data_IF_110707278033
#
_entry.id   IF_110707278033
#
_cell.length_a   1.000
_cell.length_b   1.000
_cell.length_c   1.000
_cell.angle_alpha   90.00
_cell.angle_beta   90.00
_cell.angle_gamma   90.00
#
_symmetry.space_group_name_H-M   'P 1'
#
loop_
_entity.id
_entity.type
_entity.pdbx_description
1 polymer ?
#
# COMPACT_ATOMS: atom_id res chain seq x y z
N UNK A 1 -21.60 -47.59 20.09
CA UNK A 1 -21.59 -47.52 18.33
C UNK A 1 -22.22 -46.12 18.87
N UNK A 2 -21.72 -44.97 17.78
CA UNK A 2 -21.91 -43.63 17.43
C UNK A 2 -21.68 -42.13 18.03
N UNK A 3 -20.68 -42.32 17.87
CA UNK A 3 -19.97 -40.69 18.89
C UNK A 3 -20.91 -39.21 17.56
N UNK A 4 -21.79 -39.00 17.27
CA UNK A 4 -22.48 -37.61 16.91
C UNK A 4 -21.78 -36.35 17.32
N UNK A 5 -20.45 -36.25 17.37
CA UNK A 5 -19.91 -34.77 17.16
C UNK A 5 -20.00 -34.36 15.92
N UNK A 6 -20.91 -33.25 16.18
CA UNK A 6 -21.49 -32.08 15.35
C UNK A 6 -20.22 -31.01 15.01
N UNK A 7 -18.99 -31.47 14.12
CA UNK A 7 -17.75 -30.64 13.70
C UNK A 7 -18.67 -29.36 13.03
N UNK A 8 -19.44 -28.58 13.46
CA UNK A 8 -19.95 -27.36 12.79
C UNK A 8 -18.43 -26.66 12.08
N UNK A 9 -17.70 -27.10 10.64
CA UNK A 9 -16.45 -26.25 10.38
C UNK A 9 -17.27 -24.84 10.72
N UNK A 10 -16.34 -23.72 11.09
CA UNK A 10 -17.24 -22.21 11.23
C UNK A 10 -15.90 -22.06 9.55
N UNK A 11 -17.05 -21.97 8.71
CA UNK A 11 -16.59 -21.64 7.75
C UNK A 11 -16.31 -20.04 7.57
N UNK A 12 -16.22 -19.55 8.04
CA UNK A 12 -15.89 -17.79 8.05
C UNK A 12 -15.17 -17.38 6.71
N UNK A 13 -15.82 -16.71 6.01
CA UNK A 13 -15.74 -16.28 4.53
C UNK A 13 -14.63 -15.50 4.63
N UNK A 14 -13.64 -15.79 4.06
CA UNK A 14 -12.60 -14.65 3.71
C UNK A 14 -13.41 -13.70 3.24
N UNK A 15 -12.52 -12.45 3.56
CA UNK A 15 -13.02 -11.01 3.20
C UNK A 15 -13.03 -11.11 1.75
N UNK A 16 -14.19 -10.09 1.24
CA UNK A 16 -14.18 -9.71 0.03
C UNK A 16 -13.12 -8.76 -0.06
N UNK A 17 -12.49 -8.65 -1.38
CA UNK A 17 -11.35 -7.72 -1.78
C UNK A 17 -12.06 -6.28 -2.73
N UNK A 18 -12.55 -5.95 -2.82
CA UNK A 18 -12.67 -4.16 -2.46
C UNK A 18 -11.56 -3.47 -3.69
N UNK A 19 -11.55 -3.54 -5.36
CA UNK A 19 -10.47 -2.41 -5.56
C UNK A 19 -10.38 -0.90 -6.01
N UNK A 20 -10.26 -0.20 -5.50
CA UNK A 20 -10.65 1.61 -5.73
C UNK A 20 -9.37 1.94 -6.38
N UNK A 21 -9.58 2.79 -7.70
CA UNK A 21 -8.41 2.86 -8.47
C UNK A 21 -8.72 4.93 -7.95
N UNK A 22 -7.62 5.19 -7.21
CA UNK A 22 -7.50 6.71 -6.59
C UNK A 22 -6.35 7.77 -7.52
N UNK A 23 -7.50 8.31 -8.93
CA UNK A 23 -6.73 8.99 -9.58
C UNK A 23 -7.14 10.15 -9.50
N UNK A 24 -6.10 11.39 -9.16
CA UNK A 24 -6.88 12.61 -8.99
C UNK A 24 -7.69 13.28 -7.51
N UNK A 25 -7.11 13.74 -6.98
CA UNK A 25 -7.44 13.82 -5.35
C UNK A 25 -8.48 15.06 -5.94
N UNK A 26 -9.67 15.01 -6.61
CA UNK A 26 -11.14 15.94 -7.23
C UNK A 26 -11.90 15.25 -7.65
N UNK A 27 -13.29 15.71 -7.71
CA UNK A 27 -14.88 15.44 -7.06
C UNK A 27 -14.81 14.24 -8.73
N UNK A 28 -15.60 13.30 -8.12
CA UNK A 28 -16.21 11.98 -8.90
C UNK A 28 -15.77 10.98 -8.93
N UNK A 29 -14.67 10.48 -8.37
CA UNK A 29 -14.48 9.13 -8.66
C UNK A 29 -15.58 8.15 -7.69
N UNK A 30 -15.84 7.65 -8.74
CA UNK A 30 -17.04 6.47 -8.40
C UNK A 30 -16.55 5.00 -7.87
N UNK A 31 -17.32 5.00 -6.60
CA UNK A 31 -16.68 3.63 -6.12
C UNK A 31 -17.68 2.51 -7.25
N UNK A 32 -16.23 2.03 -8.04
CA UNK A 32 -16.90 0.76 -8.77
C UNK A 32 -16.63 -0.48 -7.79
N UNK A 33 -18.00 -0.36 -7.42
CA UNK A 33 -18.39 -1.95 -6.45
C UNK A 33 -17.81 -3.24 -7.03
N UNK A 34 -16.89 -4.61 -6.20
CA UNK A 34 -17.35 -5.58 -6.36
C UNK A 34 -16.63 -5.75 -7.68
N UNK A 35 -15.22 -6.03 -8.06
CA UNK A 35 -14.52 -7.52 -8.63
C UNK A 35 -14.35 -8.17 -7.53
N UNK A 36 -15.17 -9.86 -8.03
CA UNK A 36 -14.40 -10.53 -7.31
C UNK A 36 -13.09 -11.14 -7.90
N UNK A 37 -12.08 -11.22 -7.10
CA UNK A 37 -10.75 -11.13 -7.72
C UNK A 37 -11.15 -12.12 -9.35
N UNK A 38 -10.40 -11.56 -10.50
CA UNK A 38 -9.40 -12.22 -11.09
C UNK A 38 -8.38 -11.21 -11.85
N UNK A 39 -7.29 -11.74 -11.67
CA UNK A 39 -6.06 -11.32 -12.38
C UNK A 39 -5.64 -9.56 -12.30
N UNK A 40 -4.32 -9.44 -12.14
CA UNK A 40 -3.60 -8.69 -12.22
C UNK A 40 -3.44 -7.98 -13.77
N UNK A 41 -3.94 -8.33 -14.94
CA UNK A 41 -4.67 -7.30 -15.68
C UNK A 41 -5.36 -6.92 -15.79
N UNK A 42 -7.08 -6.84 -15.04
CA UNK A 42 -8.04 -6.01 -15.05
C UNK A 42 -7.50 -5.45 -14.08
N UNK A 43 -6.61 -5.32 -12.92
CA UNK A 43 -6.62 -4.12 -12.58
C UNK A 43 -5.63 -3.05 -12.90
N UNK A 44 -4.74 -3.54 -13.98
CA UNK A 44 -3.41 -2.81 -14.92
C UNK A 44 -4.80 -2.19 -15.57
N UNK A 45 -5.80 -2.92 -16.33
CA UNK A 45 -6.25 -2.35 -17.15
C UNK A 45 -7.50 -1.20 -16.50
N UNK A 46 -7.90 -1.67 -15.57
CA UNK A 46 -9.21 -0.64 -14.47
C UNK A 46 -7.81 0.91 -14.07
N UNK A 47 -6.46 0.54 -13.94
CA UNK A 47 -5.73 1.80 -13.87
C UNK A 47 -5.44 2.66 -14.86
N UNK A 48 -5.61 2.36 -15.97
CA UNK A 48 -4.90 2.52 -17.38
C UNK A 48 -6.34 3.31 -17.84
N UNK A 49 -7.82 2.83 -17.61
CA UNK A 49 -9.43 3.38 -17.92
C UNK A 49 -9.11 4.49 -16.96
N UNK A 50 -9.36 4.71 -15.58
CA UNK A 50 -9.38 5.22 -15.26
C UNK A 50 -8.04 6.92 -15.40
N UNK A 51 -6.95 6.44 -15.68
CA UNK A 51 -5.94 7.32 -16.02
C UNK A 51 -6.00 7.78 -17.65
N UNK A 52 -7.17 8.41 -18.09
CA UNK A 52 -7.60 9.09 -19.27
C UNK A 52 -6.79 10.15 -19.29
N UNK A 53 -6.83 10.59 -20.61
CA UNK A 53 -6.30 11.51 -20.96
C UNK A 53 -6.71 13.44 -20.48
N UNK A 54 -7.57 13.36 -19.73
CA UNK A 54 -8.52 14.34 -19.38
C UNK A 54 -8.38 14.50 -18.19
N UNK A 55 -7.60 13.68 -17.11
CA UNK A 55 -6.86 14.61 -15.76
C UNK A 55 -5.86 15.45 -15.51
N UNK A 56 -7.34 16.90 -16.42
CA UNK A 56 -6.46 18.14 -15.94
C UNK A 56 -6.78 18.82 -14.56
N UNK A 57 -5.93 17.94 -13.48
CA UNK A 57 -6.18 18.67 -12.34
C UNK A 57 -4.55 19.12 -11.70
N UNK A 58 -4.26 20.64 -11.45
CA UNK A 58 -3.12 21.06 -11.22
C UNK A 58 -2.00 20.28 -10.48
N UNK A 59 -0.63 20.63 -11.17
CA UNK A 59 0.05 19.35 -10.16
C UNK A 59 -0.25 19.74 -8.68
N UNK A 60 -0.61 19.23 -7.89
CA UNK A 60 -0.98 19.18 -6.59
C UNK A 60 0.37 17.80 -6.18
N UNK A 61 1.64 19.00 -4.92
CA UNK A 61 2.34 18.21 -4.83
C UNK A 61 2.18 16.85 -4.29
N UNK A 62 2.94 15.36 -4.35
CA UNK A 62 3.07 14.17 -3.60
C UNK A 62 2.47 14.30 -2.24
N UNK A 63 3.21 14.65 -1.41
CA UNK A 63 2.77 15.55 -0.02
C UNK A 63 1.49 15.89 0.21
N UNK A 64 0.63 16.58 -0.40
CA UNK A 64 -0.85 16.93 -0.64
C UNK A 64 -1.69 15.90 -0.89
N UNK A 65 -1.27 15.18 -2.27
CA UNK A 65 -2.06 13.98 -2.53
C UNK A 65 -1.99 12.60 -1.82
N UNK A 66 -1.02 12.74 -0.73
CA UNK A 66 -0.69 11.68 0.33
C UNK A 66 -1.82 12.11 1.34
N UNK A 67 -1.52 13.21 1.97
CA UNK A 67 -2.38 13.84 3.16
C UNK A 67 -3.44 13.90 3.22
N UNK A 68 -4.19 14.18 1.33
CA UNK A 68 -5.69 13.96 1.12
C UNK A 68 -5.66 12.60 1.59
N UNK A 69 -4.87 11.22 0.49
CA UNK A 69 -5.33 10.08 0.82
C UNK A 69 -5.67 9.39 2.25
N UNK A 70 -4.37 9.85 3.00
CA UNK A 70 -5.03 9.48 4.43
C UNK A 70 -5.87 9.92 5.04
N UNK A 71 -6.60 11.07 4.84
CA UNK A 71 -7.42 11.59 5.18
C UNK A 71 -8.71 11.40 4.76
N UNK A 72 -9.15 10.60 3.82
CA UNK A 72 -10.36 9.97 3.08
C UNK A 72 -10.20 8.99 3.83
N UNK A 73 -8.73 7.88 4.11
CA UNK A 73 -8.89 6.45 4.99
C UNK A 73 -9.32 6.84 5.78
N UNK A 74 -9.10 7.67 7.20
CA UNK A 74 -9.59 7.87 8.37
C UNK A 74 -10.81 8.20 8.25
N UNK A 75 -11.21 8.87 7.17
CA UNK A 75 -12.85 9.58 7.16
C UNK A 75 -13.54 8.16 7.00
N UNK A 76 -13.17 7.58 6.31
CA UNK A 76 -14.25 5.89 5.68
C UNK A 76 -13.52 5.14 7.20
N UNK A 77 -13.07 5.37 8.41
CA UNK A 77 -12.42 4.28 9.45
C UNK A 77 -12.17 3.15 8.35
N UNK A 78 -11.35 3.13 7.66
CA UNK A 78 -10.04 1.92 6.79
C UNK A 78 -8.95 1.93 7.19
N UNK A 79 -8.63 2.49 8.82
CA UNK A 79 -7.53 2.87 8.72
C UNK A 79 -7.40 0.94 10.04
N UNK A 80 -6.18 0.26 10.17
CA UNK A 80 -4.59 0.67 9.62
C UNK A 80 -4.57 0.19 8.33
N UNK A 81 -3.74 0.89 7.69
CA UNK A 81 -3.14 0.45 6.01
C UNK A 81 -1.87 0.47 6.00
N UNK A 82 -1.75 -0.13 5.35
CA UNK A 82 -0.17 -1.08 4.51
C UNK A 82 0.13 -0.45 3.35
N UNK A 83 0.86 0.85 2.95
CA UNK A 83 1.17 1.40 1.34
C UNK A 83 2.58 0.88 1.00
N UNK A 84 2.42 0.00 0.54
CA UNK A 84 3.32 -0.43 -0.55
C UNK A 84 4.28 0.41 -1.95
N UNK A 85 5.42 0.55 -0.94
CA UNK A 85 6.19 1.60 -1.87
C UNK A 85 7.80 0.75 -2.51
N UNK A 86 8.02 0.82 -3.48
CA UNK A 86 9.26 -0.31 -4.03
C UNK A 86 10.23 0.41 -4.16
N UNK A 87 10.78 1.42 -2.77
CA UNK A 87 11.71 1.77 -2.88
C UNK A 87 11.90 2.73 -1.44
N UNK A 88 13.13 2.03 -0.06
CA UNK A 88 13.47 2.31 0.66
C UNK A 88 13.50 4.04 0.82
N UNK A 89 14.12 4.59 0.29
CA UNK A 89 13.94 5.91 -0.53
C UNK A 89 12.95 6.36 0.05
N UNK A 90 11.92 5.34 -1.08
CA UNK A 90 10.27 6.34 -1.16
C UNK A 90 9.48 6.22 -0.14
N UNK A 91 9.82 5.00 0.23
CA UNK A 91 8.69 4.95 1.88
C UNK A 91 9.21 6.15 3.20
N UNK A 92 10.58 6.00 3.19
CA UNK A 92 11.01 7.22 4.11
C UNK A 92 10.59 8.56 3.90
N UNK A 93 10.52 9.03 2.15
CA UNK A 93 9.62 10.40 1.76
C UNK A 93 8.68 10.46 1.89
N UNK A 94 7.43 9.60 1.79
CA UNK A 94 6.31 9.24 1.72
C UNK A 94 6.00 9.48 3.49
N UNK A 95 6.91 8.53 4.56
CA UNK A 95 6.48 9.10 5.52
C UNK A 95 7.04 10.81 6.17
N UNK A 96 7.90 11.14 5.63
CA UNK A 96 8.67 12.21 5.94
C UNK A 96 7.34 13.37 5.50
N UNK A 97 6.40 13.27 4.34
CA UNK A 97 5.45 13.77 3.36
C UNK A 97 4.37 14.47 4.70
N UNK A 98 4.07 13.06 5.88
CA UNK A 98 3.13 13.00 6.83
C UNK A 98 3.84 13.27 7.90
N UNK A 99 4.85 14.11 7.79
CA UNK A 99 5.30 14.77 9.06
C UNK A 99 4.66 15.84 10.39
N UNK A 100 3.52 16.24 9.48
CA UNK A 100 2.45 17.49 10.33
C UNK A 100 1.15 16.69 10.43
N UNK A 101 1.35 15.16 10.82
CA UNK A 101 0.07 14.20 10.76
C UNK A 101 0.50 13.61 11.99
N UNK A 102 -0.79 13.57 13.22
CA UNK A 102 -0.54 12.86 14.35
C UNK A 102 -2.15 11.97 13.97
N UNK A 103 -1.50 11.32 13.61
CA UNK A 103 -3.06 9.56 13.79
C UNK A 103 -2.92 9.42 15.39
N UNK A 104 -2.60 9.41 16.29
CA UNK A 104 -2.64 8.52 18.22
C UNK A 104 -2.82 9.34 18.70
N UNK A 105 -4.03 8.80 20.32
CA UNK A 105 -4.36 9.63 21.45
C UNK A 105 -3.23 9.83 22.21
N UNK A 106 -3.27 10.42 23.36
CA UNK A 106 -1.85 10.88 23.89
C UNK A 106 -2.12 9.27 25.10
N UNK A 107 -2.67 8.46 25.28
CA UNK A 107 -2.55 7.23 25.68
C UNK A 107 -2.18 6.55 24.83
N UNK A 108 -2.58 6.08 23.48
CA UNK A 108 -1.63 5.52 22.71
C UNK A 108 -0.37 5.99 22.73
N UNK A 109 0.16 7.68 22.51
CA UNK A 109 1.31 7.53 22.47
C UNK A 109 2.36 7.57 23.46
N UNK A 110 1.42 7.44 24.59
CA UNK A 110 2.67 6.57 26.06
C UNK A 110 2.64 5.07 26.10
N UNK A 111 1.73 4.35 25.41
CA UNK A 111 1.75 3.04 25.33
C UNK A 111 3.00 2.49 24.41
N UNK A 112 2.79 2.99 23.29
CA UNK A 112 4.18 3.33 22.34
C UNK A 112 5.00 3.30 22.95
N UNK A 113 5.48 4.63 23.20
CA UNK A 113 6.73 5.22 23.85
C UNK A 113 7.04 3.93 25.35
N UNK A 114 6.51 3.29 26.35
CA UNK A 114 6.90 2.25 27.11
C UNK A 114 6.77 1.08 26.33
N UNK A 115 6.82 0.76 25.26
CA UNK A 115 7.15 0.03 24.77
C UNK A 115 8.16 -0.63 23.82
N UNK A 116 8.71 1.00 23.18
CA UNK A 116 9.88 1.39 22.15
C UNK A 116 10.82 0.70 23.80
N UNK A 117 10.82 2.11 24.37
CA UNK A 117 12.03 2.22 25.66
C UNK A 117 12.18 0.37 26.14
N UNK A 118 11.21 -0.17 26.15
CA UNK A 118 11.44 -1.55 26.43
C UNK A 118 12.00 -2.67 25.64
N UNK A 119 11.79 -2.38 24.03
CA UNK A 119 12.31 -3.14 23.36
C UNK A 119 14.08 -2.92 23.59
N UNK A 120 13.94 -1.31 23.45
CA UNK A 120 15.48 -0.71 22.96
C UNK A 120 16.65 -0.67 24.54
N UNK A 121 15.95 -1.45 25.81
CA UNK A 121 16.79 -1.16 26.98
C UNK A 121 17.55 -2.71 26.80
N UNK A 122 17.62 -3.47 25.54
CA UNK A 122 18.06 -4.07 25.47
C UNK A 122 19.84 -4.12 24.68
N UNK A 123 19.51 -2.82 24.30
CA UNK A 123 20.65 -2.36 23.30
C UNK A 123 21.62 -1.05 24.33
N UNK A 124 22.84 -1.04 24.57
CA UNK A 124 23.74 0.11 24.69
C UNK A 124 22.95 1.39 24.35
N UNK A 125 23.60 2.71 25.27
CA UNK A 125 22.94 3.81 25.39
C UNK A 125 23.39 4.38 23.98
N UNK A 126 25.04 4.40 23.93
CA UNK A 126 25.35 4.92 21.85
C UNK A 126 24.27 4.29 20.98
N UNK A 127 23.71 3.07 20.96
CA UNK A 127 22.83 2.74 19.98
C UNK A 127 21.85 2.94 20.03
N UNK A 128 21.04 3.40 21.30
CA UNK A 128 19.83 4.27 21.26
C UNK A 128 20.06 5.77 20.56
N UNK A 129 20.73 6.31 20.22
CA UNK A 129 21.32 7.57 20.22
C UNK A 129 21.28 7.49 18.57
N UNK A 130 21.00 6.53 17.72
CA UNK A 130 21.20 6.54 16.30
C UNK A 130 19.84 7.06 15.83
N UNK A 131 20.42 7.89 14.78
CA UNK A 131 19.40 9.07 14.13
C UNK A 131 18.00 8.19 13.43
N UNK A 132 18.35 6.98 13.01
CA UNK A 132 17.41 6.23 12.12
C UNK A 132 15.95 5.70 13.82
N UNK A 133 16.69 5.59 14.72
CA UNK A 133 15.77 4.87 15.82
C UNK A 133 15.14 6.05 16.31
N UNK A 134 15.72 7.38 16.28
CA UNK A 134 14.67 8.97 17.24
C UNK A 134 14.13 8.80 16.39
N UNK A 135 14.43 9.03 14.78
CA UNK A 135 13.39 9.08 14.06
C UNK A 135 12.07 7.90 13.61
N UNK A 136 12.61 6.78 13.98
CA UNK A 136 11.30 6.04 14.20
C UNK A 136 10.69 6.04 15.12
N UNK A 137 11.19 6.35 16.21
CA UNK A 137 10.39 6.67 17.47
C UNK A 137 9.56 7.48 17.29
N UNK A 138 9.75 8.48 16.96
CA UNK A 138 9.11 9.82 16.33
C UNK A 138 7.87 9.90 15.51
N UNK A 139 7.81 8.89 14.37
CA UNK A 139 7.11 8.11 13.36
C UNK A 139 5.82 7.65 14.30
N UNK A 140 6.80 6.27 14.71
CA UNK A 140 5.71 5.56 15.36
C UNK A 140 4.77 6.26 16.94
N UNK A 141 5.07 7.02 17.50
CA UNK A 141 4.26 7.94 18.22
C UNK A 141 2.98 8.59 17.54
N UNK A 142 3.19 8.98 16.26
CA UNK A 142 2.17 9.79 15.30
C UNK A 142 1.69 8.19 15.10
N UNK A 143 1.45 7.61 15.21
CA UNK A 143 0.93 6.26 14.43
C UNK A 143 1.36 6.06 12.84
N UNK A 144 2.54 6.06 12.39
CA UNK A 144 3.26 6.16 11.28
C UNK A 144 4.40 5.27 11.66
N UNK A 145 5.07 4.58 10.22
CA UNK A 145 6.05 4.09 10.54
C UNK A 145 6.45 3.41 8.99
N UNK A 146 7.86 3.21 8.74
CA UNK A 146 8.38 2.38 7.73
C UNK A 146 8.84 1.36 7.65
N UNK A 147 8.76 -0.05 6.83
CA UNK A 147 9.17 -1.07 7.14
C UNK A 147 9.89 -1.68 5.79
N UNK A 148 11.05 -1.53 5.59
CA UNK A 148 12.49 -1.78 4.90
C UNK A 148 13.71 -2.59 5.45
N UNK A 149 14.07 -3.33 4.16
CA UNK A 149 15.32 -4.16 4.45
C UNK A 149 16.60 -2.81 4.98
N UNK A 150 16.41 -1.57 4.89
CA UNK A 150 17.29 -0.64 5.18
C UNK A 150 17.26 -0.52 6.94
N UNK A 151 16.23 -0.91 7.38
CA UNK A 151 15.99 -0.54 8.90
C UNK A 151 16.57 -1.71 10.05
N UNK A 152 17.45 -1.23 11.07
CA UNK A 152 17.73 -2.19 12.08
C UNK A 152 16.99 -3.41 12.39
N UNK A 153 17.28 -4.36 12.53
CA UNK A 153 16.48 -5.76 12.50
C UNK A 153 15.40 -5.55 13.98
N UNK A 154 15.88 -5.14 14.95
CA UNK A 154 15.11 -4.99 16.36
C UNK A 154 14.20 -3.58 15.77
N UNK A 155 14.39 -2.76 15.10
CA UNK A 155 13.12 -1.50 14.43
C UNK A 155 12.42 -2.55 13.82
N UNK A 156 12.62 -2.98 13.08
CA UNK A 156 11.67 -3.86 11.90
C UNK A 156 10.89 -4.65 13.32
N UNK A 157 11.17 -5.31 13.99
CA UNK A 157 10.46 -6.04 14.90
C UNK A 157 9.73 -5.38 15.64
N UNK A 158 10.08 -4.16 16.48
CA UNK A 158 9.37 -3.22 17.30
C UNK A 158 8.11 -2.43 15.98
N UNK A 159 8.11 -2.48 14.80
CA UNK A 159 7.04 -1.40 14.00
C UNK A 159 6.05 -2.69 13.63
N UNK A 160 7.06 -3.91 13.51
CA UNK A 160 5.84 -5.54 13.48
C UNK A 160 5.05 -5.21 14.51
N UNK A 161 5.33 -5.66 15.43
CA UNK A 161 4.82 -5.58 17.02
C UNK A 161 3.25 -4.58 16.84
N UNK A 162 4.17 -3.21 16.53
CA UNK A 162 2.88 -2.04 17.25
C UNK A 162 2.35 -1.93 15.95
N UNK A 163 2.30 -2.56 14.72
CA UNK A 163 1.12 -2.32 13.75
C UNK A 163 0.41 -3.58 14.15
N UNK A 164 1.07 -4.85 14.25
CA UNK A 164 -0.13 -5.78 14.77
C UNK A 164 -1.02 -5.35 15.98
N UNK A 165 -0.87 -5.07 16.83
CA UNK A 165 -1.70 -4.48 17.84
C UNK A 165 -2.19 -3.08 18.12
N UNK A 166 -2.00 -2.80 16.32
CA UNK A 166 -3.00 -1.59 15.77
C UNK A 166 -2.69 -0.52 16.77
N UNK A 167 -1.65 0.08 17.09
CA UNK A 167 -0.85 1.22 17.11
C UNK A 167 -0.33 2.24 16.44
N UNK A 168 -0.09 1.37 14.79
CA UNK A 168 0.33 1.89 13.81
C UNK A 168 -0.88 2.11 12.47
N UNK A 169 -0.83 3.25 12.48
CA UNK A 169 -2.35 3.80 11.81
C UNK A 169 -1.91 3.64 10.39
N UNK A 170 -0.63 4.03 9.49
CA UNK A 170 0.00 4.09 8.55
C UNK A 170 0.81 3.44 8.33
N UNK A 171 1.44 2.36 7.47
CA UNK A 171 2.85 1.57 7.81
C UNK A 171 3.24 1.99 5.94
N UNK A 172 4.22 2.56 5.86
CA UNK A 172 4.68 2.39 4.17
C UNK A 172 5.89 1.43 4.41
N UNK A 173 6.03 0.20 3.54
CA UNK A 173 6.45 -0.70 3.33
C UNK A 173 7.19 -1.40 1.45
N UNK A 174 8.13 -2.23 1.88
CA UNK A 174 8.64 -2.54 0.62
C UNK A 174 8.15 -4.03 1.01
N UNK A 175 8.53 -4.71 -0.56
CA UNK A 175 7.20 -5.88 -0.50
C UNK A 175 7.72 -7.00 0.25
N UNK A 176 9.18 -7.22 0.38
CA UNK A 176 9.52 -7.79 1.81
C UNK A 176 8.68 -8.13 3.06
N UNK A 177 7.51 -6.93 3.35
CA UNK A 177 6.72 -6.74 4.44
C UNK A 177 5.74 -8.25 4.27
N UNK A 178 5.30 -8.27 3.05
CA UNK A 178 3.96 -9.12 2.68
C UNK A 178 5.05 -10.48 3.02
N UNK A 179 6.02 -10.58 2.70
CA UNK A 179 6.67 -12.35 2.86
C UNK A 179 7.08 -12.85 4.57
N UNK A 180 7.17 -11.96 5.00
CA UNK A 180 7.86 -12.59 6.19
C UNK A 180 6.78 -12.11 7.45
N UNK A 181 4.82 -11.62 7.67
CA UNK A 181 4.41 -11.25 8.75
C UNK A 181 3.26 -10.94 8.70
N UNK A 182 2.78 -12.09 9.65
CA UNK A 182 0.90 -12.46 9.97
C UNK A 182 0.92 -10.83 10.28
N UNK A 183 0.98 -10.29 9.86
CA UNK A 183 0.16 -8.86 9.96
C UNK A 183 -1.04 -8.57 9.63
N UNK A 184 -2.31 -8.85 9.54
CA UNK A 184 -3.26 -8.57 8.91
C UNK A 184 -3.99 -6.95 8.53
N UNK A 185 -3.91 -6.50 7.38
CA UNK A 185 -4.29 -4.94 7.25
C UNK A 185 -6.04 -5.04 7.10
N UNK A 186 -6.35 -4.07 7.57
CA UNK A 186 -8.01 -3.30 7.03
C UNK A 186 -7.39 -3.34 5.77
N UNK A 187 -6.27 -2.13 5.09
CA UNK A 187 -6.12 -1.74 3.89
C UNK A 187 -5.41 -1.94 3.12
N UNK A 188 -4.52 -2.33 2.30
CA UNK A 188 -3.79 -2.32 1.53
C UNK A 188 -3.89 -0.96 0.48
N UNK A 189 -2.71 -0.51 0.36
CA UNK A 189 -2.56 0.54 -0.99
C UNK A 189 -1.08 0.30 -1.48
N UNK A 190 -0.72 0.31 -2.88
CA UNK A 190 -0.20 0.54 -3.86
C UNK A 190 0.30 2.17 -4.47
N UNK A 191 1.71 2.25 -3.96
CA UNK A 191 1.87 3.54 -4.23
C UNK A 191 2.25 3.72 -6.19
N UNK A 192 2.51 1.86 -6.40
CA UNK A 192 2.90 2.46 -7.84
C UNK A 192 2.77 0.64 -8.08
N UNK A 193 2.29 0.42 -9.20
CA UNK A 193 2.49 -1.02 -10.00
C UNK A 193 3.89 -1.70 -10.57
N UNK A 194 4.70 -0.43 -10.42
CA UNK A 194 6.02 -0.59 -11.06
C UNK A 194 7.04 -0.72 -10.28
N UNK A 195 7.56 -1.42 -10.10
CA UNK A 195 9.12 -1.90 -9.17
C UNK A 195 11.00 -1.74 -9.95
N UNK A 196 11.53 -1.67 -9.39
CA UNK A 196 12.93 -2.06 -9.99
C UNK A 196 13.15 -3.45 -9.83
N UNK A 197 13.88 -4.49 -10.64
CA UNK A 197 13.97 -5.90 -10.33
C UNK A 197 15.58 -5.50 -10.41
N UNK A 198 16.15 -4.63 -10.41
CA UNK A 198 18.07 -4.69 -10.45
C UNK A 198 18.57 -4.20 -11.90
N UNK A 199 17.87 -4.36 -12.52
CA UNK A 199 18.44 -4.46 -13.99
C UNK A 199 16.94 -3.37 -14.93
N UNK A 200 15.80 -3.55 -15.00
CA UNK A 200 14.79 -2.62 -15.16
C UNK A 200 13.67 -2.57 -14.37
N UNK A 201 12.73 -1.45 -14.43
CA UNK A 201 11.23 -0.56 -14.16
C UNK A 201 10.33 -1.65 -14.80
N UNK A 202 10.24 -2.80 -14.13
CA UNK A 202 9.02 -3.80 -14.93
C UNK A 202 7.84 -3.72 -14.09
N UNK A 203 6.14 -4.16 -14.73
CA UNK A 203 5.44 -4.46 -13.65
C UNK A 203 5.54 -5.64 -12.66
N UNK A 204 4.83 -5.31 -11.36
CA UNK A 204 4.66 -6.60 -10.46
C UNK A 204 4.37 -7.70 -11.23
N UNK A 205 4.28 -8.71 -10.70
CA UNK A 205 4.33 -10.22 -11.38
C UNK A 205 2.85 -10.40 -10.54
N UNK A 206 1.96 -11.13 -11.44
CA UNK A 206 0.28 -11.57 -10.40
C UNK A 206 1.12 -12.29 -8.99
N UNK A 207 1.84 -12.67 -9.12
CA UNK A 207 2.02 -13.71 -7.76
C UNK A 207 2.44 -12.27 -6.49
N UNK A 208 3.39 -11.39 -6.93
CA UNK A 208 3.76 -10.70 -5.85
C UNK A 208 2.69 -9.70 -5.67
N UNK A 209 1.95 -9.34 -7.02
CA UNK A 209 0.37 -8.58 -6.31
C UNK A 209 -0.46 -8.96 -5.54
N UNK A 210 -0.55 -10.34 -5.81
CA UNK A 210 -1.36 -11.23 -4.88
C UNK A 210 -1.11 -11.33 -3.69
N UNK A 211 -0.01 -11.83 -3.14
CA UNK A 211 0.96 -12.31 -1.80
C UNK A 211 0.45 -10.21 -1.31
N UNK A 212 0.99 -9.49 -1.61
CA UNK A 212 0.53 -8.20 -1.16
C UNK A 212 -0.44 -7.97 -0.83
N UNK A 213 -1.58 -7.83 -1.86
CA UNK A 213 -3.00 -7.63 -1.83
C UNK A 213 -4.27 -8.20 -0.66
N UNK A 214 -3.43 -9.66 -0.53
CA UNK A 214 -3.93 -10.77 0.35
C UNK A 214 -3.67 -10.30 1.48
N UNK A 215 -3.24 -9.45 2.17
CA UNK A 215 -2.67 -9.08 3.30
C UNK A 215 -3.99 -7.95 3.84
N UNK A 216 -5.06 -7.48 2.58
CA UNK A 216 -5.92 -6.67 2.97
C UNK A 216 -6.95 -7.66 3.65
N UNK A 217 -7.75 -7.19 4.82
CA UNK A 217 -9.19 -7.73 5.20
C UNK A 217 -8.43 -8.64 6.52
N UNK A 218 -8.72 -8.24 7.93
CA UNK A 218 -8.43 -8.65 8.76
C UNK A 218 -9.80 -10.29 9.01
N UNK A 219 -9.29 -11.50 8.62
CA UNK A 219 -10.30 -12.35 9.54
C UNK A 219 -10.92 -12.33 10.50
N UNK A 220 -12.30 -12.55 10.66
CA UNK A 220 -13.33 -11.96 11.34
C UNK A 220 -13.48 -10.96 12.33
N UNK A 221 -12.57 -9.71 11.83
CA UNK A 221 -12.69 -8.82 12.26
C UNK A 221 -13.52 -7.43 11.26
N UNK A 222 -12.86 -7.74 9.65
CA UNK A 222 -13.52 -6.40 8.87
C UNK A 222 -14.09 -7.62 7.62
N UNK A 223 -15.41 -7.27 7.36
CA UNK A 223 -16.23 -8.19 6.65
C UNK A 223 -15.74 -7.91 4.84
N UNK A 224 -15.06 -6.86 4.44
CA UNK A 224 -14.30 -6.70 3.08
C UNK A 224 -12.96 -5.98 3.74
N UNK A 225 -12.04 -6.76 2.67
CA UNK A 225 -10.62 -6.24 2.67
C UNK A 225 -10.75 -4.94 1.55
N UNK A 226 -10.21 -3.97 2.11
CA UNK A 226 -9.69 -2.83 0.95
C UNK A 226 -8.56 -2.72 -0.09
N UNK A 227 -8.56 -2.84 -1.18
CA UNK A 227 -7.30 -2.16 -1.87
C UNK A 227 -7.39 -1.29 -3.27
N UNK A 228 -6.51 -0.48 -2.77
CA UNK A 228 -6.12 1.00 -3.82
C UNK A 228 -4.78 0.77 -4.04
N UNK A 229 -4.94 1.40 -5.62
CA UNK A 229 -4.03 1.92 -6.50
C UNK A 229 -4.43 3.30 -6.71
N UNK A 230 -3.07 3.82 -6.03
CA UNK A 230 -3.07 5.31 -6.48
C UNK A 230 -2.42 5.73 -7.69
N UNK A 231 -3.32 6.59 -8.23
CA UNK A 231 -2.56 7.15 -9.51
C UNK A 231 -2.18 8.43 -8.97
N UNK A 232 -0.95 8.89 -9.27
CA UNK A 232 -0.40 10.34 -8.78
C UNK A 232 -0.49 10.79 -9.90
N UNK A 233 -0.18 10.64 -11.03
CA UNK A 233 -0.05 11.49 -12.23
C UNK A 233 -1.03 10.64 -13.48
N UNK A 234 -1.95 11.24 -14.45
CA UNK A 234 -2.74 10.27 -15.70
C UNK A 234 -1.98 9.81 -16.38
N UNK A 235 -0.36 9.99 -16.27
CA UNK A 235 0.43 9.73 -16.86
C UNK A 235 1.90 8.30 -16.74
N UNK A 236 1.33 7.72 -15.31
CA UNK A 236 2.56 6.48 -15.44
C UNK A 236 2.23 5.65 -16.35
N UNK A 237 0.74 5.67 -16.59
CA UNK A 237 0.39 3.95 -17.04
C UNK A 237 0.17 4.59 -18.68
N UNK A 238 0.19 6.06 -19.58
CA UNK A 238 -0.21 6.32 -20.77
C UNK A 238 1.44 5.57 -21.60
N UNK A 239 2.28 5.56 -20.70
CA UNK A 239 3.90 5.69 -22.03
C UNK A 239 3.73 4.19 -22.74
N UNK A 240 3.34 3.02 -22.96
CA UNK A 240 2.76 1.90 -23.74
C UNK A 240 1.95 2.57 -24.99
N UNK A 241 1.11 3.49 -25.00
CA UNK A 241 0.50 4.01 -26.33
C UNK A 241 1.13 4.49 -27.24
N UNK A 242 2.38 4.65 -27.05
CA UNK A 242 3.22 5.08 -28.04
C UNK A 242 4.55 4.20 -28.28
N UNK A 243 4.88 3.13 -27.65
CA UNK A 243 5.87 2.01 -27.65
C UNK A 243 4.96 0.95 -28.55
N UNK A 244 3.76 0.60 -28.06
CA UNK A 244 2.67 0.00 -29.01
C UNK A 244 2.97 0.12 -30.27
N UNK A 245 2.13 1.10 -30.74
CA UNK A 245 1.71 1.79 -32.05
C UNK A 245 2.76 1.88 -33.01
N UNK A 246 4.18 1.97 -32.26
CA UNK A 246 5.68 1.94 -33.51
C UNK A 246 5.96 0.53 -33.71
N UNK A 247 5.60 -0.37 -32.69
CA UNK A 247 6.39 -2.18 -32.94
C UNK A 247 5.11 -2.61 -33.74
N UNK A 248 4.06 -2.09 -34.36
CA UNK A 248 2.95 -2.78 -35.39
C UNK A 248 2.73 -2.49 -36.57
N UNK A 249 3.79 -1.42 -37.03
CA UNK A 249 3.42 -0.62 -38.52
C UNK A 249 4.75 -1.52 -39.45
N UNK A 250 5.01 -2.50 -39.51
CA UNK A 250 5.86 -3.59 -40.02
C UNK A 250 5.15 -4.43 -41.13
N UNK A 251 3.95 -4.83 -41.22
CA UNK A 251 3.44 -5.47 -41.94
C UNK A 251 2.40 -5.37 -42.86
N UNK A 252 2.08 -5.19 -44.42
CA UNK A 252 0.81 -5.34 -45.31
C UNK A 252 0.23 -4.03 -46.20
N UNK A 253 0.07 -3.85 -46.94
CA UNK A 253 -0.94 -3.59 -47.40
C UNK A 253 -0.61 -2.73 -48.11
N UNK A 254 -0.91 -2.99 -50.01
CA UNK A 254 -0.94 -1.96 -50.84
C UNK A 254 -2.02 -1.42 -50.89
N UNK A 255 -2.21 -0.27 -51.37
CA UNK A 255 -3.29 0.34 -52.70
C UNK A 255 -3.59 1.65 -52.51
N UNK A 256 -3.64 1.94 -53.71
CA UNK A 256 -3.94 3.71 -53.81
C UNK A 256 -3.43 3.96 -55.30
N UNK A 257 -4.18 3.68 -56.03
CA UNK A 257 -4.55 4.78 -57.81
C UNK A 257 -6.28 5.49 -56.82
N UNK A 258 -6.85 6.40 -57.30
CA UNK A 258 -5.97 7.69 -58.42
C UNK A 258 -6.04 8.59 -57.99
N UNK A 259 -6.05 9.70 -58.73
CA UNK A 259 -6.08 10.32 -60.21
C UNK A 259 -4.82 10.91 -60.93
#
# INVERSE_FOLDING_TARGET
>A
MGSGGDTARDHIPSPLVSFLCVSGLIPGCRFSQSCPLPLFPAAVAAANRACGPRAQGGFRSERQQLLGLVGVLGKKAMLPVAVFCFSKKRCDSCADALSSLDLSTGSEKAAVHAFVERCLARLKEGDRQLPQILRLRDLMRRGIAVHHAGLLPIMKEVVEMLFCQGYIKVLFCTETFAMGVNAPTRTVVFHSLRKHDGKNFRYLLPGEYTQMAGRAGRRGLDAVGHVLLVCWDGRELYGEKRAAVHADGSRGGEAGEPI
#
